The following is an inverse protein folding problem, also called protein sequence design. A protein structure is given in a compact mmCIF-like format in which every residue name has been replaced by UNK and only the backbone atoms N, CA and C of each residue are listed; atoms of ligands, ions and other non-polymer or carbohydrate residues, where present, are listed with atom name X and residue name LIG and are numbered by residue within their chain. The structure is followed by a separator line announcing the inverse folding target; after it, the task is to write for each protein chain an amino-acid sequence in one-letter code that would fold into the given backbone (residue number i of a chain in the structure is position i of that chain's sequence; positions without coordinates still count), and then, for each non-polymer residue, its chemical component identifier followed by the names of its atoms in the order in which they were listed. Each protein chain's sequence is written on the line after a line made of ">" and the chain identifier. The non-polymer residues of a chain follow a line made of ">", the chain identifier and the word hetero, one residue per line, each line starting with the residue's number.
data_IF_513179552278
#
_entry.id   IF_513179552278
#
_cell.length_a   1.000
_cell.length_b   1.000
_cell.length_c   1.000
_cell.angle_alpha   90.00
_cell.angle_beta   90.00
_cell.angle_gamma   90.00
#
_symmetry.space_group_name_H-M   'P 1'
#
loop_
_entity.id
_entity.type
_entity.pdbx_description
1 polymer ?
#
# COMPACT_ATOMS: atom_id res chain seq x y z
N UNK A 1 -7.08 9.73 9.36
CA UNK A 1 -6.89 8.62 8.85
C UNK A 1 -5.15 8.11 9.03
N UNK A 2 -5.22 7.18 9.64
CA UNK A 2 -3.96 6.19 10.14
C UNK A 2 -2.99 6.06 9.50
N UNK A 3 -2.00 6.47 9.65
CA UNK A 3 -1.01 5.92 8.28
C UNK A 3 -0.57 4.32 8.19
N UNK A 4 -0.92 4.03 7.09
CA UNK A 4 -0.51 2.52 6.73
C UNK A 4 1.29 2.03 6.44
N UNK A 5 1.04 1.29 7.54
CA UNK A 5 2.29 0.38 7.98
C UNK A 5 2.39 -0.87 7.05
N UNK A 6 3.29 -1.37 7.01
CA UNK A 6 3.40 -3.05 6.19
C UNK A 6 3.87 -3.30 7.02
N UNK A 7 3.26 -4.84 7.54
CA UNK A 7 3.52 -6.11 8.17
C UNK A 7 4.03 -7.08 7.25
N UNK A 8 4.45 -7.92 7.97
CA UNK A 8 5.09 -9.14 7.61
C UNK A 8 4.75 -9.93 6.08
N UNK A 9 3.40 -9.62 5.62
CA UNK A 9 2.80 -9.84 4.64
C UNK A 9 3.42 -9.57 2.90
N UNK A 10 4.04 -8.45 3.04
CA UNK A 10 4.87 -7.71 2.03
C UNK A 10 6.07 -8.20 1.79
N UNK A 11 6.63 -8.91 3.02
CA UNK A 11 8.05 -9.73 2.56
C UNK A 11 8.10 -10.90 1.96
N UNK A 12 6.90 -11.47 1.43
CA UNK A 12 6.27 -12.47 0.80
C UNK A 12 6.64 -12.49 -0.58
N UNK A 13 7.65 -13.66 -1.61
CA UNK A 13 7.40 -13.61 -3.09
C UNK A 13 5.60 -13.90 -3.72
N UNK A 14 5.33 -12.65 -4.34
CA UNK A 14 4.15 -13.80 -4.78
C UNK A 14 4.09 -14.65 -5.63
N UNK A 15 5.12 -15.13 -6.06
CA UNK A 15 5.46 -16.12 -7.18
C UNK A 15 5.53 -17.61 -6.22
N UNK A 16 6.15 -17.59 -5.35
CA UNK A 16 6.84 -18.84 -4.45
C UNK A 16 5.98 -18.66 -2.89
N UNK A 17 5.56 -17.79 -2.32
CA UNK A 17 5.19 -17.52 -1.30
C UNK A 17 6.28 -17.88 0.23
N UNK A 18 7.52 -17.28 -0.41
CA UNK A 18 8.82 -17.28 0.52
C UNK A 18 8.89 -15.98 0.74
N UNK A 19 9.15 -15.52 1.94
CA UNK A 19 9.65 -14.26 2.54
C UNK A 19 11.22 -14.23 2.05
N UNK A 20 11.72 -13.74 1.29
CA UNK A 20 12.86 -13.92 0.76
C UNK A 20 13.43 -12.39 0.64
N UNK A 21 12.23 -11.35 0.53
CA UNK A 21 12.70 -9.63 0.80
C UNK A 21 12.48 -8.91 1.94
N UNK A 22 13.64 -8.36 2.22
CA UNK A 22 13.53 -7.74 3.73
C UNK A 22 12.78 -6.33 3.43
N UNK A 23 11.23 -6.16 2.84
CA UNK A 23 10.74 -5.24 2.44
C UNK A 23 10.38 -3.81 4.11
N UNK A 24 10.28 -4.62 5.07
CA UNK A 24 10.34 -3.79 6.03
C UNK A 24 11.81 -3.52 6.70
N UNK A 25 12.51 -3.79 6.47
CA UNK A 25 14.26 -3.19 6.87
C UNK A 25 14.56 -2.22 6.24
N UNK A 26 13.96 -2.10 4.77
CA UNK A 26 14.31 -1.38 3.70
C UNK A 26 13.34 -0.13 3.88
N UNK A 27 12.41 -0.50 4.39
CA UNK A 27 11.31 1.36 4.83
C UNK A 27 11.71 1.52 6.16
N UNK A 28 12.72 0.47 6.93
CA UNK A 28 13.11 1.07 8.43
C UNK A 28 14.06 2.15 8.20
N UNK A 29 15.15 1.45 7.62
CA UNK A 29 16.31 2.63 6.58
C UNK A 29 15.71 3.51 6.56
N UNK A 30 14.46 4.18 6.14
CA UNK A 30 13.89 5.80 5.58
C UNK A 30 13.48 6.08 6.74
N UNK A 31 13.39 5.25 8.17
CA UNK A 31 12.80 5.79 9.15
C UNK A 31 11.19 5.70 9.76
N UNK A 32 10.55 4.78 8.88
CA UNK A 32 9.24 4.35 8.78
C UNK A 32 9.00 3.34 8.18
N UNK A 33 8.37 2.72 8.56
CA UNK A 33 7.31 1.54 7.30
C UNK A 33 5.97 1.94 7.03
N UNK A 34 5.47 3.02 6.78
CA UNK A 34 4.10 3.63 5.59
C UNK A 34 4.51 3.33 4.62
N UNK A 35 3.70 3.03 4.23
CA UNK A 35 3.66 2.67 2.27
C UNK A 35 2.18 2.64 1.97
N UNK A 36 1.93 3.18 0.75
CA UNK A 36 0.05 3.46 0.32
C UNK A 36 -0.71 4.64 1.46
N UNK A 37 -2.01 4.79 1.27
CA UNK A 37 -2.72 5.58 1.38
C UNK A 37 -4.38 4.49 1.96
N UNK A 38 -4.55 4.93 2.83
CA UNK A 38 -6.11 4.25 3.23
C UNK A 38 -7.20 5.10 2.43
N UNK A 39 -7.94 4.39 2.27
CA UNK A 39 -9.18 5.59 1.35
C UNK A 39 -10.38 4.74 1.57
N UNK A 40 -11.84 5.72 1.98
CA UNK A 40 -13.21 5.35 2.25
C UNK A 40 -14.11 5.70 0.88
N UNK A 41 -14.39 4.52 0.78
CA UNK A 41 -15.54 4.75 -0.29
C UNK A 41 -16.37 5.59 -0.11
N UNK A 42 -17.03 7.19 -0.30
CA UNK A 42 -18.20 7.62 0.34
C UNK A 42 -19.30 7.88 -0.61
N UNK A 43 -19.15 7.23 -1.96
CA UNK A 43 -20.36 7.29 -2.94
C UNK A 43 -20.10 6.35 -3.42
N UNK A 44 -21.35 5.61 -3.96
CA UNK A 44 -21.52 4.35 -5.14
C UNK A 44 -21.06 4.35 -6.33
N UNK A 45 -20.49 3.60 -6.90
CA UNK A 45 -20.13 3.91 -8.56
C UNK A 45 -19.21 2.84 -9.07
N UNK A 46 -18.69 2.67 -10.61
CA UNK A 46 -17.62 1.59 -11.18
C UNK A 46 -16.92 2.27 -11.47
N UNK A 47 -15.63 2.21 -11.25
CA UNK A 47 -13.76 2.28 -11.83
C UNK A 47 -13.82 1.45 -12.93
N UNK A 48 -12.92 1.98 -13.49
CA UNK A 48 -12.15 1.65 -14.80
C UNK A 48 -10.87 1.89 -14.96
N UNK A 49 -10.30 1.02 -15.80
CA UNK A 49 -8.61 1.14 -16.08
C UNK A 49 -9.04 2.51 -16.75
N UNK A 50 -7.51 3.24 -16.38
CA UNK A 50 -7.63 4.35 -17.34
C UNK A 50 -8.00 6.00 -16.63
N UNK A 51 -9.21 5.28 -15.65
CA UNK A 51 -10.10 6.63 -15.01
C UNK A 51 -8.85 7.68 -14.70
N UNK A 52 -9.57 8.99 -14.68
CA UNK A 52 -8.68 10.31 -13.94
C UNK A 52 -8.68 10.45 -12.45
N UNK A 53 -7.67 10.37 -11.78
CA UNK A 53 -7.89 11.14 -9.94
C UNK A 53 -7.51 12.47 -10.39
N UNK A 54 -9.14 12.63 -9.52
CA UNK A 54 -8.75 14.88 -9.82
C UNK A 54 -8.40 15.13 -8.32
N UNK A 55 -8.14 15.73 -7.15
CA UNK A 55 -7.98 16.19 -6.39
C UNK A 55 -9.14 17.07 -6.41
N UNK A 56 -9.94 16.76 -4.85
CA UNK A 56 -11.54 17.56 -4.54
C UNK A 56 -10.88 18.54 -3.53
N UNK A 57 -10.76 20.01 -3.50
CA UNK A 57 -10.89 20.92 -2.70
C UNK A 57 -11.47 20.86 -1.41
#
# INVERSE_FOLDING_TARGET
>A
VEPVQRCMATTANPETGIRDADTLGALQAHGHQNFSVYAVAKNNGTLSLGDKLKLID
#
